data_IF_175118650380
#
_entry.id   IF_175118650380
#
_cell.length_a   1.000
_cell.length_b   1.000
_cell.length_c   1.000
_cell.angle_alpha   90.00
_cell.angle_beta   90.00
_cell.angle_gamma   90.00
#
_symmetry.space_group_name_H-M   'P 1'
#
loop_
_entity.id
_entity.type
_entity.pdbx_description
1 polymer ?
#
# COMPACT_ATOMS: atom_id res chain seq x y z
N UNK A 1 12.32 11.47 7.66
CA UNK A 1 12.42 10.35 6.63
C UNK A 1 11.10 9.51 6.45
N UNK A 2 10.83 9.45 4.59
CA UNK A 2 9.79 8.69 4.70
C UNK A 2 9.25 7.09 4.95
N UNK A 3 8.38 6.32 4.97
CA UNK A 3 8.61 5.21 5.40
C UNK A 3 8.26 4.51 3.88
N UNK A 4 8.87 3.27 3.88
CA UNK A 4 8.99 2.50 2.67
C UNK A 4 8.64 0.98 2.45
N UNK A 5 7.95 1.12 1.29
CA UNK A 5 7.62 -0.35 1.06
C UNK A 5 8.56 -1.42 1.50
N UNK A 6 8.71 -2.20 2.33
CA UNK A 6 9.02 -3.54 2.14
C UNK A 6 8.31 -4.51 1.86
N UNK A 7 9.44 -5.50 0.63
CA UNK A 7 8.54 -6.82 0.35
C UNK A 7 9.72 -7.64 0.80
N UNK A 8 9.14 -8.91 1.17
CA UNK A 8 10.01 -10.07 1.62
C UNK A 8 9.43 -11.10 0.93
N UNK A 9 11.07 -11.98 0.62
CA UNK A 9 10.36 -13.25 0.01
C UNK A 9 11.21 -14.40 0.61
N UNK A 10 11.09 -15.60 0.51
CA UNK A 10 12.19 -16.54 0.10
C UNK A 10 13.62 -16.37 -1.06
N UNK A 11 14.38 -16.90 -1.01
CA UNK A 11 15.87 -17.05 -1.41
C UNK A 11 14.68 -17.11 -3.34
N UNK A 12 14.08 -17.90 -3.43
CA UNK A 12 13.67 -18.82 -4.66
C UNK A 12 12.38 -18.11 -4.93
N UNK A 13 11.44 -17.19 -4.63
CA UNK A 13 10.60 -16.68 -4.69
C UNK A 13 11.24 -15.07 -5.33
N UNK A 14 12.01 -15.03 -4.52
CA UNK A 14 12.82 -13.69 -4.49
C UNK A 14 13.72 -13.54 -5.89
N UNK A 15 14.13 -14.51 -6.39
CA UNK A 15 14.58 -14.81 -7.68
C UNK A 15 14.03 -15.24 -8.90
N UNK A 16 12.90 -15.57 -8.66
CA UNK A 16 11.62 -15.73 -9.66
C UNK A 16 11.01 -14.42 -9.36
N UNK A 17 11.13 -13.53 -8.92
CA UNK A 17 10.38 -12.33 -8.96
C UNK A 17 11.62 -11.13 -9.96
N UNK A 18 12.49 -11.84 -9.66
CA UNK A 18 13.60 -10.53 -9.97
C UNK A 18 14.31 -10.85 -11.31
N UNK A 19 13.61 -12.26 -11.92
CA UNK A 19 13.50 -12.97 -12.99
C UNK A 19 12.26 -11.66 -14.01
N UNK A 20 11.66 -11.48 -13.46
CA UNK A 20 10.31 -11.17 -14.25
C UNK A 20 10.68 -9.75 -14.44
N UNK A 21 10.80 -9.14 -13.37
CA UNK A 21 10.81 -7.55 -13.18
C UNK A 21 12.19 -6.91 -13.34
N UNK A 22 13.10 -7.65 -13.26
CA UNK A 22 14.27 -7.76 -13.86
C UNK A 22 15.47 -6.40 -12.88
N UNK A 23 14.80 -5.80 -12.49
CA UNK A 23 15.43 -4.46 -11.96
C UNK A 23 14.70 -4.17 -10.60
N UNK A 24 15.25 -4.39 -9.61
CA UNK A 24 15.11 -4.24 -8.21
C UNK A 24 14.20 -2.35 -7.75
N UNK A 25 15.41 -2.03 -8.64
CA UNK A 25 14.34 -0.34 -8.13
C UNK A 25 13.41 0.29 -8.26
N UNK A 26 12.69 -0.81 -9.39
CA UNK A 26 10.99 -0.79 -9.94
C UNK A 26 10.52 -1.39 -8.80
N UNK A 27 10.76 -1.84 -7.72
CA UNK A 27 10.11 -2.07 -6.62
C UNK A 27 10.63 -1.06 -5.49
N UNK A 28 10.84 0.08 -5.38
CA UNK A 28 11.32 0.86 -4.44
C UNK A 28 9.60 2.32 -4.36
N UNK A 29 9.22 2.42 -3.26
CA UNK A 29 8.11 2.91 -2.87
C UNK A 29 8.80 4.20 -1.66
N UNK A 30 8.26 4.94 -1.48
CA UNK A 30 8.07 6.00 0.01
C UNK A 30 7.11 7.09 0.10
N UNK A 31 6.73 7.56 1.07
CA UNK A 31 6.05 8.16 1.77
C UNK A 31 5.70 8.72 2.79
N UNK A 32 5.64 9.78 3.24
CA UNK A 32 5.69 10.55 4.52
C UNK A 32 4.66 9.90 5.52
N UNK A 33 4.95 9.65 6.56
CA UNK A 33 3.94 9.11 7.52
C UNK A 33 2.27 10.04 7.41
N UNK A 34 2.72 11.18 7.51
CA UNK A 34 1.32 11.84 7.64
C UNK A 34 0.65 11.88 6.37
N UNK A 35 1.19 11.36 5.33
CA UNK A 35 0.00 11.04 3.86
C UNK A 35 -0.30 9.92 4.25
N UNK A 36 -0.05 8.64 4.18
CA UNK A 36 -0.65 7.61 4.92
C UNK A 36 -1.45 7.74 5.79
N UNK A 37 -1.30 8.52 6.71
CA UNK A 37 -2.23 8.25 7.60
C UNK A 37 -3.80 8.79 7.18
N UNK A 38 -3.51 9.99 6.17
CA UNK A 38 -4.61 10.56 5.53
C UNK A 38 -5.31 9.76 4.25
N UNK A 39 -4.26 9.16 3.46
CA UNK A 39 -4.59 8.18 2.31
C UNK A 39 -5.26 6.87 3.15
N UNK A 40 -4.88 6.64 4.34
CA UNK A 40 -5.93 5.44 4.98
C UNK A 40 -7.52 6.07 5.36
N UNK A 41 -7.76 7.22 5.65
CA UNK A 41 -9.04 7.96 5.85
C UNK A 41 -9.59 8.46 4.93
N UNK A 42 -9.27 8.77 3.71
CA UNK A 42 -9.16 9.23 2.53
C UNK A 42 -9.74 8.62 1.44
N UNK A 43 -9.28 7.29 1.21
CA UNK A 43 -9.89 6.59 -0.31
C UNK A 43 -10.96 5.89 0.63
N UNK A 44 -11.59 5.87 1.58
CA UNK A 44 -12.77 4.81 1.91
C UNK A 44 -13.64 5.82 1.39
N UNK A 45 -13.74 7.66 1.50
CA UNK A 45 -14.26 8.16 0.97
C UNK A 45 -14.53 8.31 -0.64
N UNK A 46 -13.30 7.78 -1.23
CA UNK A 46 -13.48 7.62 -2.76
C UNK A 46 -13.69 6.36 -3.13
N UNK A 47 -14.39 5.23 -2.15
CA UNK A 47 -14.74 3.92 -2.50
C UNK A 47 -13.84 3.04 -2.54
N UNK A 48 -12.28 2.81 -2.27
CA UNK A 48 -11.48 1.78 -1.79
C UNK A 48 -11.92 1.16 -0.77
N UNK A 49 -12.14 -0.06 -0.75
CA UNK A 49 -12.35 -0.82 0.20
C UNK A 49 -10.62 -1.44 0.70
N UNK A 50 -9.52 -2.04 -0.14
CA UNK A 50 -8.54 -2.87 0.44
C UNK A 50 -7.30 -1.81 1.42
N UNK A 51 -7.53 -1.06 -0.35
CA UNK A 51 -5.91 -0.59 -0.22
C UNK A 51 -5.86 0.70 0.69
N UNK A 52 -6.95 1.15 1.56
CA UNK A 52 -7.09 1.90 2.58
C UNK A 52 -6.32 1.41 3.63
N UNK A 53 -6.76 0.27 4.22
CA UNK A 53 -6.05 -0.67 5.12
C UNK A 53 -4.99 -1.17 4.74
N UNK A 54 -4.16 -0.93 3.23
CA UNK A 54 -2.78 -1.13 4.14
C UNK A 54 -2.05 -0.29 4.21
N UNK A 55 -2.35 1.25 4.15
CA UNK A 55 -1.95 2.06 4.61
C UNK A 55 -2.14 2.70 6.47
N UNK A 56 -3.06 1.92 7.09
CA UNK A 56 -3.51 1.94 8.35
C UNK A 56 -2.52 1.05 9.15
N UNK A 57 -1.52 1.76 9.96
CA UNK A 57 -0.58 1.04 10.79
C UNK A 57 -1.56 0.31 11.51
N UNK A 58 -2.20 1.14 11.95
CA UNK A 58 -3.27 0.35 13.31
C UNK A 58 -4.07 -0.89 12.40
N UNK A 59 -3.67 -1.32 11.58
CA UNK A 59 -5.09 -2.10 10.75
C UNK A 59 -5.20 -3.61 11.86
N UNK A 60 -5.92 -4.23 12.60
CA UNK A 60 -5.85 -5.39 12.59
C UNK A 60 -6.78 -6.30 12.30
N UNK A 61 -5.97 -7.65 11.57
CA UNK A 61 -6.56 -8.57 10.69
C UNK A 61 -7.82 -9.63 11.52
N UNK A 62 -8.58 -10.06 11.24
CA UNK A 62 -9.34 -10.72 11.92
C UNK A 62 -10.62 -10.17 12.35
N UNK A 63 -11.22 -8.76 12.41
CA UNK A 63 -12.20 -8.38 12.75
C UNK A 63 -13.09 -7.67 11.68
N UNK A 64 -14.05 -9.07 11.50
CA UNK A 64 -15.23 -8.39 9.93
C UNK A 64 -15.97 -7.08 10.76
N UNK A 65 -14.89 -5.41 10.33
CA UNK A 65 -15.90 -4.61 10.54
C UNK A 65 -16.35 -4.18 9.38
N UNK A 66 -16.04 -4.41 8.16
CA UNK A 66 -16.65 -3.83 6.47
C UNK A 66 -16.51 -4.50 5.71
N UNK A 67 -17.02 -4.34 4.33
CA UNK A 67 -16.60 -5.41 2.85
C UNK A 67 -15.31 -5.92 2.86
N UNK A 68 -14.12 -4.84 3.12
CA UNK A 68 -12.79 -5.19 3.03
C UNK A 68 -12.36 -6.13 3.54
N UNK A 69 -12.80 -6.14 5.06
CA UNK A 69 -12.07 -7.30 6.42
C UNK A 69 -12.70 -8.39 5.68
N UNK A 70 -13.94 -8.19 4.89
CA UNK A 70 -14.52 -9.75 4.58
C UNK A 70 -13.39 -10.46 3.69
N UNK A 71 -12.80 -9.35 2.39
CA UNK A 71 -12.32 -10.63 1.16
C UNK A 71 -10.89 -10.55 2.25
N UNK A 72 -10.27 -9.51 3.21
CA UNK A 72 -9.29 -9.65 3.25
C UNK A 72 -9.01 -10.84 4.47
N UNK A 73 -10.00 -11.20 5.23
CA UNK A 73 -10.47 -12.68 5.70
C UNK A 73 -10.53 -13.60 5.36
N UNK A 74 -11.15 -13.71 3.86
CA UNK A 74 -11.16 -14.90 3.14
C UNK A 74 -9.70 -15.27 2.36
N UNK A 75 -9.45 -14.68 2.40
CA UNK A 75 -7.85 -14.98 1.09
C UNK A 75 -6.83 -15.21 2.33
N UNK A 76 -7.02 -15.21 3.74
CA UNK A 76 -5.68 -14.75 5.13
C UNK A 76 -4.99 -13.77 4.37
N UNK A 77 -5.55 -12.40 4.04
CA UNK A 77 -4.23 -11.63 3.05
C UNK A 77 -3.68 -10.46 3.84
N UNK A 78 -3.81 -11.09 5.04
CA UNK A 78 -2.96 -10.26 6.18
C UNK A 78 -2.68 -10.72 7.43
N UNK A 79 -1.88 -10.67 8.30
CA UNK A 79 -0.93 -11.17 9.57
C UNK A 79 -1.03 -9.70 10.30
N UNK A 80 -0.40 -10.07 11.80
CA UNK A 80 0.01 -9.36 12.45
C UNK A 80 1.14 -9.74 12.80
N UNK A 81 2.16 -9.03 12.52
CA UNK A 81 3.89 -9.86 12.78
C UNK A 81 3.77 -9.13 14.66
N UNK A 82 4.11 -9.70 15.44
CA UNK A 82 4.05 -9.20 16.75
C UNK A 82 5.75 -10.27 17.18
N UNK A 83 6.77 -9.57 17.05
CA UNK A 83 8.02 -9.83 17.92
C UNK A 83 8.20 -9.47 18.63
N UNK A 84 8.58 -9.82 20.03
CA UNK A 84 8.63 -9.43 21.42
C UNK A 84 10.19 -8.31 21.32
N UNK A 85 8.95 -7.37 21.87
CA UNK A 85 9.40 -5.89 21.96
C UNK A 85 9.34 -5.11 20.95
N UNK A 86 8.63 -5.46 20.10
CA UNK A 86 8.41 -4.52 18.71
C UNK A 86 6.78 -4.07 18.73
N UNK A 87 6.43 -2.91 18.41
CA UNK A 87 5.17 -2.49 18.04
C UNK A 87 4.17 -3.64 17.20
N UNK A 88 3.32 -3.87 16.98
CA UNK A 88 3.00 -5.27 15.93
C UNK A 88 2.55 -4.09 14.97
N UNK A 89 3.04 -4.49 13.52
CA UNK A 89 2.78 -4.15 12.09
C UNK A 89 2.02 -4.89 11.60
N UNK A 90 0.75 -4.67 10.37
CA UNK A 90 0.05 -5.20 9.23
C UNK A 90 1.08 -5.85 8.60
N UNK A 91 1.16 -7.22 8.61
CA UNK A 91 2.07 -7.58 7.28
C UNK A 91 1.10 -8.38 6.44
N UNK A 92 1.11 -7.66 4.87
CA UNK A 92 0.05 -8.40 3.90
C UNK A 92 0.63 -9.29 3.16
N UNK A 93 0.04 -10.56 2.82
CA UNK A 93 0.38 -11.60 2.05
C UNK A 93 0.04 -11.71 0.70
N UNK A 94 0.76 -12.22 -0.62
CA UNK A 94 0.74 -11.87 -1.76
C UNK A 94 -1.16 -12.21 -2.51
N UNK A 95 -1.49 -13.23 -1.62
CA UNK A 95 -3.05 -13.85 -2.00
C UNK A 95 -3.83 -12.22 -2.08
N UNK A 96 -3.53 -11.61 -0.96
CA UNK A 96 -4.21 -9.70 -1.47
C UNK A 96 -4.45 -9.55 -2.62
N UNK A 97 -3.30 -9.93 -3.77
CA UNK A 97 -3.34 -9.47 -5.10
C UNK A 97 -3.70 -10.03 -5.92
N UNK A 98 -4.14 -11.48 -5.73
CA UNK A 98 -4.97 -12.51 -6.03
C UNK A 98 -6.64 -11.58 -6.65
N UNK A 99 -6.99 -10.91 -5.26
CA UNK A 99 -8.48 -10.24 -5.45
C UNK A 99 -8.79 -9.45 -6.50
N UNK A 100 -9.87 -9.82 -7.39
CA UNK A 100 -10.31 -8.91 -8.07
C UNK A 100 -10.44 -7.37 -8.15
N UNK A 101 -11.21 -7.39 -6.28
CA UNK A 101 -11.40 -6.12 -5.99
C UNK A 101 -9.95 -5.07 -5.77
N UNK A 102 -9.51 -5.76 -5.20
CA UNK A 102 -7.80 -5.18 -5.09
C UNK A 102 -6.97 -4.92 -6.72
N UNK A 103 -7.23 -6.05 -7.23
CA UNK A 103 -6.77 -5.58 -8.63
C UNK A 103 -7.52 -4.27 -9.56
N UNK A 104 -8.78 -4.18 -9.02
CA UNK A 104 -9.34 -3.09 -9.66
C UNK A 104 -8.94 -1.18 -9.20
N UNK A 105 -9.26 -1.86 -7.34
CA UNK A 105 -8.30 -0.97 -7.11
C UNK A 105 -7.03 -0.43 -7.64
N UNK A 106 -6.01 -0.93 -7.48
CA UNK A 106 -4.92 -0.95 -7.99
C UNK A 106 -5.07 0.02 -9.55
N UNK A 107 -5.68 -0.61 -10.60
CA UNK A 107 -6.18 -0.20 -11.56
C UNK A 107 -6.36 1.34 -11.63
N UNK A 108 -6.91 1.09 -11.01
CA UNK A 108 -8.04 2.61 -10.84
C UNK A 108 -6.97 3.48 -10.10
N UNK A 109 -6.24 3.56 -9.33
CA UNK A 109 -5.35 4.28 -8.83
C UNK A 109 -3.82 4.92 -9.97
N UNK A 110 -3.98 3.19 -11.03
CA UNK A 110 -2.70 3.60 -12.08
C UNK A 110 -3.35 4.57 -13.08
N UNK A 111 -4.38 4.88 -13.37
CA UNK A 111 -5.16 5.06 -14.51
C UNK A 111 -5.49 6.43 -14.59
N UNK A 112 -5.86 6.75 -13.26
CA UNK A 112 -7.10 7.94 -12.74
C UNK A 112 -6.15 8.44 -11.35
N UNK A 113 -6.63 9.84 -11.90
CA UNK A 113 -6.14 11.21 -10.73
C UNK A 113 -6.96 11.22 -9.33
N UNK A 114 -6.77 10.20 -8.45
CA UNK A 114 -7.67 10.01 -7.26
C UNK A 114 -7.65 10.96 -6.37
N UNK A 115 -6.72 11.36 -6.34
CA UNK A 115 -6.26 12.38 -5.25
C UNK A 115 -6.80 14.02 -5.52
N UNK A 116 -7.84 14.47 -4.50
CA UNK A 116 -7.61 16.43 -5.41
C UNK A 116 -7.64 17.12 -3.91
N UNK A 117 -7.65 18.87 -4.10
CA UNK A 117 -7.02 19.22 -3.67
C UNK A 117 -7.76 19.09 -1.99
N UNK A 118 -8.98 18.27 -1.71
CA UNK A 118 -9.64 18.47 -0.66
C UNK A 118 -8.69 17.09 0.15
N UNK A 119 -7.78 16.46 -0.65
CA UNK A 119 -7.20 15.71 0.19
C UNK A 119 -5.58 16.02 0.75
N UNK A 120 -5.29 17.43 0.01
CA UNK A 120 -4.08 17.87 0.49
C UNK A 120 -4.69 19.09 1.83
N UNK A 121 -5.57 19.72 1.81
CA UNK A 121 -6.37 20.05 2.89
C UNK A 121 -6.17 18.96 3.89
N UNK A 122 -6.75 18.02 4.06
CA UNK A 122 -6.56 16.84 5.09
C UNK A 122 -5.01 16.72 5.56
N UNK A 123 -4.27 16.88 4.85
CA UNK A 123 -2.59 16.61 4.97
C UNK A 123 -2.66 17.59 5.42
N UNK A 124 -2.47 19.20 5.11
CA UNK A 124 -2.23 20.25 6.19
C UNK A 124 -3.22 19.93 7.37
N UNK A 125 -3.86 19.77 7.64
CA UNK A 125 -4.67 19.54 8.77
C UNK A 125 -4.27 18.83 9.85
N UNK A 126 -3.75 17.20 9.65
CA UNK A 126 -3.19 16.25 10.20
C UNK A 126 -1.34 16.96 10.45
N UNK A 127 -0.51 17.92 9.54
CA UNK A 127 0.21 17.78 10.07
C UNK A 127 0.32 19.14 11.11
N UNK A 128 -0.77 19.66 11.17
CA UNK A 128 -1.33 21.14 12.15
C UNK A 128 -1.71 20.38 13.65
N UNK A 129 -2.12 19.63 12.94
CA UNK A 129 -2.62 18.46 14.43
C UNK A 129 -1.50 18.07 15.58
N UNK A 130 -0.11 17.53 14.10
CA UNK A 130 0.77 16.89 15.56
C UNK A 130 2.15 17.86 15.22
N UNK A 131 2.22 18.97 14.62
CA UNK A 131 3.50 19.72 14.77
C UNK A 131 3.10 21.19 15.43
N UNK A 132 1.72 21.22 16.01
CA UNK A 132 1.05 22.55 15.91
C UNK A 132 1.32 23.30 14.55
N UNK A 133 0.09 24.59 14.73
CA UNK A 133 -0.18 25.02 13.73
C UNK A 133 0.63 26.44 13.15
N UNK A 134 0.92 26.28 11.43
CA UNK A 134 1.92 27.07 11.03
C UNK A 134 3.12 26.30 11.39
N UNK A 135 3.69 25.54 11.86
CA UNK A 135 5.10 24.86 12.00
C UNK A 135 5.47 24.06 10.80
N UNK A 136 4.42 23.84 10.33
CA UNK A 136 4.20 22.48 9.01
C UNK A 136 4.87 23.26 7.62
N UNK A 137 6.37 23.21 6.81
CA UNK A 137 6.60 23.60 6.27
C UNK A 137 6.01 23.19 4.83
N UNK A 138 5.02 22.63 5.03
CA UNK A 138 3.84 21.98 3.84
C UNK A 138 3.10 23.05 2.75
N UNK A 139 3.31 23.15 1.44
CA UNK A 139 2.39 23.72 0.70
C UNK A 139 1.43 23.00 -0.13
N UNK A 140 0.10 23.26 0.35
CA UNK A 140 -0.69 22.81 -0.51
C UNK A 140 -1.05 23.58 -1.86
N UNK A 141 -0.64 22.99 -3.09
CA UNK A 141 -0.82 23.40 -4.11
C UNK A 141 -1.02 22.47 -5.63
N UNK A 142 -0.99 22.54 -6.46
CA UNK A 142 -1.46 21.98 -7.76
C UNK A 142 -0.37 21.07 -8.04
N UNK A 143 0.88 21.48 -8.00
CA UNK A 143 2.28 20.59 -7.91
C UNK A 143 2.24 19.21 -7.05
N UNK A 144 2.40 20.17 -5.87
CA UNK A 144 2.18 18.91 -4.75
C UNK A 144 0.96 17.72 -4.72
N UNK A 145 0.02 18.21 -5.45
CA UNK A 145 -1.45 17.72 -5.48
C UNK A 145 -0.86 16.31 -7.00
N UNK A 146 -0.18 16.69 -7.43
CA UNK A 146 0.39 16.23 -8.43
C UNK A 146 1.63 15.29 -8.37
N UNK A 147 2.38 15.60 -7.41
CA UNK A 147 3.16 14.72 -7.25
C UNK A 147 2.86 13.53 -5.93
N UNK A 148 2.12 13.90 -5.26
CA UNK A 148 1.20 12.99 -4.53
C UNK A 148 0.23 11.84 -5.13
N UNK A 149 -0.80 12.49 -6.64
CA UNK A 149 -0.93 11.60 -7.32
C UNK A 149 -0.27 10.42 -7.82
N UNK A 150 1.08 11.20 -8.01
CA UNK A 150 2.11 10.18 -9.08
C UNK A 150 2.59 9.23 -7.99
N UNK A 151 2.98 9.24 -6.28
CA UNK A 151 3.59 9.00 -5.71
C UNK A 151 2.79 7.34 -5.44
N UNK A 152 1.74 7.96 -5.49
CA UNK A 152 0.26 7.16 -4.91
C UNK A 152 0.11 5.83 -6.03
N UNK A 153 0.33 6.47 -7.31
CA UNK A 153 0.39 5.62 -8.53
C UNK A 153 1.66 4.45 -9.00
N UNK A 154 2.86 5.34 -8.12
CA UNK A 154 4.12 4.67 -8.29
C UNK A 154 3.61 2.99 -7.49
N UNK A 155 3.45 3.33 -5.96
CA UNK A 155 2.68 1.95 -5.45
C UNK A 155 1.71 1.01 -6.33
N UNK A 156 1.12 1.71 -6.59
CA UNK A 156 0.14 1.18 -7.91
C UNK A 156 0.58 0.07 -8.55
N UNK A 157 1.84 0.60 -9.34
CA UNK A 157 2.28 0.10 -10.36
C UNK A 157 3.25 -1.31 -10.20
N UNK A 158 3.50 -0.59 -8.66
CA UNK A 158 4.74 -1.73 -8.51
C UNK A 158 3.73 -3.05 -7.88
N UNK A 159 2.72 -2.62 -7.20
CA UNK A 159 1.98 -3.97 -6.64
C UNK A 159 1.30 -4.54 -7.75
N UNK A 160 0.88 -3.94 -9.00
CA UNK A 160 0.65 -4.58 -10.00
C UNK A 160 1.77 -5.65 -10.87
N UNK A 161 2.88 -5.05 -10.92
CA UNK A 161 4.21 -5.60 -11.26
C UNK A 161 4.26 -6.91 -10.67
N UNK A 162 3.80 -6.67 -9.07
CA UNK A 162 3.71 -8.07 -8.34
C UNK A 162 2.94 -8.84 -8.85
N UNK A 163 1.60 -8.26 -8.52
CA UNK A 163 0.50 -9.28 -9.09
C UNK A 163 0.67 -9.87 -10.37
N UNK A 164 1.11 -9.36 -11.36
CA UNK A 164 1.13 -10.04 -12.78
C UNK A 164 2.54 -10.86 -12.75
N UNK A 165 3.93 -10.54 -11.88
CA UNK A 165 4.81 -11.71 -11.97
C UNK A 165 4.19 -12.86 -11.45
N UNK A 166 3.42 -12.68 -10.45
CA UNK A 166 2.76 -14.07 -9.70
C UNK A 166 2.03 -14.74 -10.63
N UNK A 167 1.53 -14.28 -11.52
CA UNK A 167 0.26 -15.09 -12.76
C UNK A 167 1.51 -15.40 -13.86
N UNK A 168 2.31 -14.87 -14.46
CA UNK A 168 3.66 -15.64 -14.77
C UNK A 168 4.31 -16.83 -14.63
N UNK A 169 5.00 -16.61 -13.26
CA UNK A 169 5.71 -17.64 -12.72
C UNK A 169 4.68 -18.67 -12.40
N UNK A 170 3.45 -18.52 -11.67
CA UNK A 170 2.23 -19.82 -11.51
C UNK A 170 1.98 -20.38 -13.33
N UNK A 171 1.82 -19.58 -14.58
CA UNK A 171 1.79 -19.79 -15.70
C UNK A 171 3.05 -20.92 -16.02
N UNK A 172 4.09 -20.65 -15.67
CA UNK A 172 5.66 -20.92 -16.27
C UNK A 172 5.81 -22.48 -15.27
N UNK A 173 5.26 -22.70 -13.85
CA UNK A 173 5.85 -23.54 -12.67
C UNK A 173 4.78 -23.96 -12.30
N UNK A 174 3.15 -23.70 -12.25
CA UNK A 174 2.02 -24.30 -11.94
C UNK A 174 1.98 -23.73 -10.17
N UNK A 175 3.27 -23.16 -9.55
CA UNK A 175 2.72 -22.06 -8.19
C UNK A 175 3.48 -20.67 -8.61
N UNK A 176 2.60 -20.03 -7.71
CA UNK A 176 2.92 -18.76 -7.49
C UNK A 176 4.54 -17.88 -6.54
N UNK A 177 5.38 -17.36 -6.94
CA UNK A 177 5.89 -16.93 -6.10
C UNK A 177 5.31 -16.41 -4.59
N UNK A 178 5.86 -17.13 -3.17
CA UNK A 178 5.80 -16.38 -1.98
C UNK A 178 6.30 -15.12 -1.56
N UNK A 179 5.48 -14.38 -1.55
CA UNK A 179 6.30 -12.60 -0.77
C UNK A 179 4.97 -12.13 0.19
N UNK A 180 5.34 -11.94 1.00
CA UNK A 180 5.00 -10.24 2.16
C UNK A 180 5.45 -8.99 1.87
N UNK A 181 4.90 -8.24 1.82
CA UNK A 181 4.64 -6.89 2.47
C UNK A 181 4.18 -5.46 2.91
N UNK A 182 4.93 -4.62 3.71
CA UNK A 182 4.31 -4.14 4.49
C UNK A 182 5.07 -2.45 4.55
N UNK A 183 4.64 -1.69 5.25
CA UNK A 183 5.08 -0.46 5.64
C UNK A 183 5.84 -0.03 7.39
N UNK A 184 6.86 -0.34 7.57
CA UNK A 184 7.11 0.00 8.74
C UNK A 184 6.72 1.47 9.51
N UNK A 185 6.12 1.58 10.25
CA UNK A 185 5.26 2.41 11.08
C UNK A 185 5.84 2.28 12.55
#
# INVERSE_FOLDING_TARGET
>A
MGEILVIKADMDSASEILKVIKDHHLLYWEESPHHLDVLAKWLPKKGFKILPKIFDANYKPGTVGDEGDKLIVEVQGCTIRSEDGWEPIPVWHEQILKLPEMRKELKRIVEEEVLDMSFEEEVVREMERVHGRGEAHYTMDEKTLRADNENLKGLGEILMKLAECMDQVKQAKGVPPFFEFYIPR
#
